data_IF_908993699737
#
_entry.id   IF_908993699737
#
_cell.length_a   1.000
_cell.length_b   1.000
_cell.length_c   1.000
_cell.angle_alpha   90.00
_cell.angle_beta   90.00
_cell.angle_gamma   90.00
#
_symmetry.space_group_name_H-M   'P 1'
#
loop_
_entity.id
_entity.type
_entity.pdbx_description
1 polymer ?
#
# COMPACT_ATOMS: atom_id res chain seq x y z
N UNK A 1 23.87 11.90 20.23
CA UNK A 1 24.15 11.79 19.24
C UNK A 1 24.49 10.08 18.70
N UNK A 2 24.41 9.00 19.58
CA UNK A 2 24.13 7.78 18.58
C UNK A 2 22.76 7.11 18.62
N UNK A 3 21.62 7.85 19.07
CA UNK A 3 19.94 7.22 18.95
C UNK A 3 19.90 7.95 16.99
N UNK A 4 19.98 9.23 16.83
CA UNK A 4 19.73 9.54 15.67
C UNK A 4 20.46 8.63 14.28
N UNK A 5 21.68 7.85 14.65
CA UNK A 5 22.09 7.56 13.47
C UNK A 5 21.08 6.39 13.40
N UNK A 6 20.87 5.54 14.59
CA UNK A 6 20.32 4.32 14.70
C UNK A 6 18.85 4.04 13.69
N UNK A 7 17.83 5.54 13.94
CA UNK A 7 16.65 6.09 13.32
C UNK A 7 16.95 6.07 11.74
N UNK A 8 18.27 6.67 11.51
CA UNK A 8 18.56 6.85 9.97
C UNK A 8 19.14 5.71 9.39
N UNK A 9 19.75 4.33 10.14
CA UNK A 9 19.68 3.54 9.24
C UNK A 9 18.75 2.35 9.13
N UNK A 10 17.59 2.67 10.16
CA UNK A 10 16.20 2.41 9.82
C UNK A 10 15.41 2.53 8.25
N UNK A 11 15.73 3.74 8.18
CA UNK A 11 15.26 4.50 6.90
C UNK A 11 15.80 3.77 5.80
N UNK A 12 17.35 2.85 6.02
CA UNK A 12 18.04 2.50 5.17
C UNK A 12 17.39 0.70 4.80
N UNK A 13 16.85 0.05 5.32
CA UNK A 13 15.83 -1.16 5.24
C UNK A 13 14.52 -1.13 4.47
N UNK A 14 14.46 -0.09 3.79
CA UNK A 14 13.39 0.21 3.04
C UNK A 14 11.89 0.75 3.77
N UNK A 15 10.96 1.79 3.28
CA UNK A 15 9.76 2.09 3.66
C UNK A 15 9.18 0.35 3.26
N UNK A 16 8.50 -0.25 4.40
CA UNK A 16 7.31 -0.98 4.53
C UNK A 16 6.09 -0.64 2.73
N UNK A 17 5.97 -1.56 2.07
CA UNK A 17 5.07 -1.10 1.43
C UNK A 17 3.60 -1.14 1.81
N UNK A 18 3.37 -0.56 1.48
CA UNK A 18 1.44 -0.40 2.61
C UNK A 18 0.33 -0.90 1.04
N UNK A 19 -0.42 -1.16 1.71
CA UNK A 19 -1.06 -2.01 0.74
C UNK A 19 -1.51 -0.35 -0.19
N UNK A 20 -2.57 -1.09 -0.91
CA UNK A 20 -2.65 -0.06 -2.50
C UNK A 20 -3.68 0.43 -2.50
N UNK A 21 -4.77 -0.66 -1.40
CA UNK A 21 -6.28 -0.05 -1.55
C UNK A 21 -6.68 -0.70 -0.01
N UNK A 22 -7.72 -0.20 0.33
CA UNK A 22 -8.31 -0.72 1.67
C UNK A 22 -8.91 -1.66 1.85
N UNK A 23 -9.03 -2.88 0.88
CA UNK A 23 -9.32 -4.10 1.17
C UNK A 23 -8.26 -4.83 1.52
N UNK A 24 -7.04 -4.38 0.71
CA UNK A 24 -5.78 -5.43 0.79
C UNK A 24 -4.97 -4.98 2.23
N UNK A 25 -5.48 -3.62 2.71
CA UNK A 25 -5.42 -2.65 4.21
C UNK A 25 -5.75 -3.84 4.76
N UNK A 26 -7.17 -4.04 4.78
CA UNK A 26 -8.17 -4.69 6.08
C UNK A 26 -7.11 -6.32 6.06
N UNK A 27 -6.90 -6.87 4.77
CA UNK A 27 -6.27 -8.19 5.11
C UNK A 27 -4.94 -8.56 5.36
N UNK A 28 -4.41 -7.34 5.99
CA UNK A 28 -2.95 -7.35 6.51
C UNK A 28 -1.80 -7.30 5.23
N UNK A 29 -2.51 -6.34 4.16
CA UNK A 29 -1.56 -6.06 2.81
C UNK A 29 -1.74 -7.46 2.12
N UNK A 30 -2.15 -8.41 1.95
CA UNK A 30 -2.36 -9.83 1.15
C UNK A 30 -3.40 -8.92 -0.16
N UNK A 31 -2.88 -8.61 -1.02
CA UNK A 31 -3.42 -8.50 -1.70
C UNK A 31 -4.04 -10.02 -3.43
N UNK A 32 -3.52 -10.91 -3.26
CA UNK A 32 -3.52 -12.40 -3.94
C UNK A 32 -4.40 -13.09 -3.73
N UNK A 33 -5.40 -13.52 -4.86
CA UNK A 33 -6.38 -14.81 -4.65
C UNK A 33 -7.37 -13.52 -4.22
N UNK A 34 -8.06 -12.36 -4.90
CA UNK A 34 -8.50 -11.61 -3.82
C UNK A 34 -9.83 -11.57 -5.47
N UNK A 35 -11.06 -11.76 -5.64
CA UNK A 35 -11.88 -11.63 -6.38
C UNK A 35 -12.78 -10.72 -6.35
N UNK A 36 -13.15 -9.74 -7.73
CA UNK A 36 -13.50 -8.64 -8.05
C UNK A 36 -13.16 -8.01 -9.06
N UNK A 37 -13.65 -6.43 -8.96
CA UNK A 37 -13.33 -5.44 -9.87
C UNK A 37 -12.38 -5.07 -9.64
N UNK A 38 -11.96 -5.18 -8.02
CA UNK A 38 -11.02 -4.56 -7.46
C UNK A 38 -9.46 -4.95 -7.14
N UNK A 39 -9.37 -4.68 -8.78
CA UNK A 39 -7.73 -5.28 -9.08
C UNK A 39 -6.66 -4.96 -8.56
N UNK A 40 -5.28 -5.74 -8.09
CA UNK A 40 -4.51 -5.48 -7.25
C UNK A 40 -3.29 -5.36 -8.32
N UNK A 41 -2.22 -4.54 -7.55
CA UNK A 41 -1.03 -5.11 -8.81
C UNK A 41 -0.11 -6.14 -8.09
N UNK A 42 -0.04 -6.58 -6.94
CA UNK A 42 0.54 -8.05 -6.26
C UNK A 42 0.12 -8.84 -6.73
N UNK A 43 -1.50 -9.26 -7.86
CA UNK A 43 -1.80 -10.32 -7.85
C UNK A 43 -1.93 -9.78 -9.79
N UNK A 44 -1.08 -10.15 -10.68
CA UNK A 44 -1.18 -10.15 -12.09
C UNK A 44 -2.36 -10.50 -12.61
N UNK A 45 -2.71 -12.18 -12.27
CA UNK A 45 -3.69 -13.23 -12.28
C UNK A 45 -4.93 -13.01 -12.22
N UNK A 46 -4.89 -12.52 -11.05
CA UNK A 46 -6.45 -12.22 -10.24
C UNK A 46 -7.62 -10.94 -11.53
N UNK A 47 -6.75 -10.54 -12.64
CA UNK A 47 -7.98 -9.65 -13.56
C UNK A 47 -7.89 -10.67 -15.05
N UNK A 48 -7.39 -11.99 -14.76
CA UNK A 48 -8.11 -13.02 -15.71
C UNK A 48 -9.22 -13.66 -15.67
N UNK A 49 -9.99 -13.82 -16.90
CA UNK A 49 -11.10 -14.12 -16.69
C UNK A 49 -12.77 -13.24 -16.71
N UNK A 50 -12.19 -11.61 -16.25
CA UNK A 50 -12.80 -10.66 -15.86
C UNK A 50 -13.20 -10.11 -17.23
N UNK A 51 -14.89 -10.68 -17.61
CA UNK A 51 -15.73 -10.25 -18.77
C UNK A 51 -16.01 -8.05 -18.35
N UNK A 52 -15.62 -7.64 -16.97
CA UNK A 52 -16.15 -6.14 -17.33
C UNK A 52 -15.79 -5.70 -17.26
N UNK A 53 -15.99 -3.79 -17.51
CA UNK A 53 -14.95 -2.85 -17.38
C UNK A 53 -15.20 -2.72 -15.94
N UNK A 54 -14.27 -1.90 -15.44
CA UNK A 54 -14.68 -0.96 -14.24
C UNK A 54 -13.25 -0.06 -13.91
N UNK A 55 -13.74 0.60 -13.24
CA UNK A 55 -12.71 1.71 -12.51
C UNK A 55 -13.23 1.65 -11.14
N UNK A 56 -11.55 1.70 -10.07
CA UNK A 56 -11.44 1.65 -8.85
C UNK A 56 -10.72 3.07 -8.74
N UNK A 57 -10.77 3.68 -7.33
CA UNK A 57 -10.25 4.94 -7.14
C UNK A 57 -9.98 4.41 -5.34
N UNK A 58 -8.73 4.87 -4.86
CA UNK A 58 -8.29 4.78 -3.35
C UNK A 58 -7.45 6.14 -2.91
N UNK A 59 -8.03 6.11 -1.86
CA UNK A 59 -7.04 7.46 -1.11
C UNK A 59 -6.92 6.90 -0.19
N UNK A 60 -5.53 6.87 1.02
CA UNK A 60 -5.09 7.17 1.97
C UNK A 60 -4.22 8.19 2.36
N UNK A 61 -4.50 8.72 3.71
CA UNK A 61 -3.72 9.40 4.82
C UNK A 61 -3.13 8.30 5.27
N UNK A 62 -1.27 8.39 5.77
CA UNK A 62 -0.92 7.45 6.41
C UNK A 62 -0.01 8.38 7.17
N UNK A 63 -0.12 7.89 8.53
CA UNK A 63 0.51 8.65 9.39
C UNK A 63 1.09 7.57 10.63
N UNK A 64 2.41 7.79 10.60
CA UNK A 64 3.56 6.89 11.02
C UNK A 64 3.97 7.29 12.41
N UNK A 65 4.17 6.95 13.46
CA UNK A 65 4.63 6.88 14.23
C UNK A 65 5.84 5.54 14.66
N UNK A 66 6.98 6.25 14.54
CA UNK A 66 8.68 5.82 14.69
C UNK A 66 9.17 5.70 15.80
N UNK A 67 8.96 4.54 17.12
CA UNK A 67 9.54 4.20 18.13
C UNK A 67 11.10 4.01 18.23
N UNK A 68 12.52 4.39 18.60
CA UNK A 68 13.45 3.82 18.74
C UNK A 68 14.07 3.90 19.93
N UNK A 69 13.99 3.26 21.00
CA UNK A 69 14.58 3.21 22.20
C UNK A 69 13.47 4.81 22.81
N UNK A 70 14.68 5.39 23.88
CA UNK A 70 13.56 6.89 24.20
C UNK A 70 13.12 7.80 22.82
N UNK A 71 13.72 7.77 21.49
CA UNK A 71 13.57 8.75 20.72
C UNK A 71 12.17 8.03 19.92
N UNK A 72 11.10 9.40 19.71
CA UNK A 72 9.98 9.11 18.85
C UNK A 72 9.57 10.22 17.93
N UNK A 73 9.78 9.53 17.17
CA UNK A 73 9.49 11.05 15.71
C UNK A 73 7.96 10.47 14.84
N UNK A 74 7.54 11.39 14.45
CA UNK A 74 5.62 11.21 14.24
C UNK A 74 5.74 11.89 12.42
N UNK A 75 5.29 11.53 11.54
CA UNK A 75 5.40 12.37 10.49
C UNK A 75 3.63 11.22 9.50
N UNK A 76 3.32 12.57 9.04
CA UNK A 76 2.33 12.28 8.48
C UNK A 76 2.28 13.05 6.69
N UNK A 77 1.91 11.54 6.06
CA UNK A 77 1.80 11.97 4.74
C UNK A 77 0.64 11.57 3.81
N UNK A 78 -0.28 11.76 3.04
CA UNK A 78 -1.40 11.89 2.17
C UNK A 78 -0.60 11.31 0.96
N UNK A 79 -0.87 10.15 0.58
CA UNK A 79 -0.65 9.67 -0.67
C UNK A 79 -1.57 9.88 -1.88
N UNK A 80 -0.90 10.75 -2.93
CA UNK A 80 -1.70 11.03 -4.10
C UNK A 80 -2.85 9.77 -4.46
N UNK A 81 -4.36 9.59 -4.78
CA UNK A 81 -5.13 9.27 -5.04
C UNK A 81 -4.79 7.92 -6.25
N UNK A 82 -4.74 6.65 -5.52
CA UNK A 82 -4.64 5.79 -7.01
C UNK A 82 -6.14 5.49 -7.64
N UNK A 83 -5.65 5.98 -9.01
CA UNK A 83 -6.99 5.31 -10.15
C UNK A 83 -6.46 4.57 -10.98
N UNK A 84 -7.16 3.37 -10.66
CA UNK A 84 -7.28 2.26 -11.62
C UNK A 84 -8.21 2.02 -12.92
N UNK A 85 -8.46 1.60 -13.63
CA UNK A 85 -9.20 0.95 -14.20
C UNK A 85 -8.50 -0.50 -15.30
N UNK A 86 -10.07 -1.18 -14.63
CA UNK A 86 -9.84 -2.13 -15.24
C UNK A 86 -10.67 -2.39 -17.09
N UNK A 87 -9.63 -2.90 -17.73
CA UNK A 87 -10.15 -2.64 -19.60
C UNK A 87 -9.94 -4.06 -19.79
N UNK A 88 -10.85 -5.25 -19.68
CA UNK A 88 -10.85 -6.14 -19.80
C UNK A 88 -10.28 -6.00 -21.83
N UNK A 89 -9.14 -6.85 -22.40
CA UNK A 89 -8.72 -7.13 -23.48
C UNK A 89 -9.78 -8.41 -24.00
N UNK A 90 -10.91 -8.75 -24.62
CA UNK A 90 -11.06 -9.79 -24.79
C UNK A 90 -11.41 -9.75 -26.36
#
# INVERSE_FOLDING_TARGET
PLGAQSITSLRGLGDPLFPADARTEILGGIGVGLQGLTVTLTDPAGPAGLRRRGAAVSVAAVERTSTLGDASDANGSTRFPLIRLLYPIG
#
